data_IF_116713695707
#
_entry.id   IF_116713695707
#
_cell.length_a   1.000
_cell.length_b   1.000
_cell.length_c   1.000
_cell.angle_alpha   90.00
_cell.angle_beta   90.00
_cell.angle_gamma   90.00
#
_symmetry.space_group_name_H-M   'P 1'
#
loop_
_entity.id
_entity.type
_entity.pdbx_description
1 polymer ?
#
# COMPACT_ATOMS: atom_id res chain seq x y z
N UNK A 1 43.53 23.14 -12.22
CA UNK A 1 43.08 22.25 -11.20
C UNK A 1 41.97 22.54 -10.98
N UNK A 2 41.33 22.86 -11.88
CA UNK A 2 39.07 22.86 -11.69
C UNK A 2 38.58 21.61 -12.22
N UNK A 3 39.32 20.47 -12.87
CA UNK A 3 38.89 19.40 -13.25
C UNK A 3 38.08 17.96 -11.85
N UNK A 4 38.79 17.99 -10.87
CA UNK A 4 39.03 17.13 -9.82
C UNK A 4 37.58 17.66 -8.94
N UNK A 5 36.56 18.92 -9.21
CA UNK A 5 35.41 19.20 -8.63
C UNK A 5 34.39 18.81 -9.21
N UNK A 6 34.39 18.68 -10.99
CA UNK A 6 33.40 18.21 -11.82
C UNK A 6 32.50 17.17 -11.59
N UNK A 7 33.53 16.27 -11.13
CA UNK A 7 33.71 14.88 -10.81
C UNK A 7 32.59 14.46 -9.77
N UNK A 8 33.11 15.13 -8.75
CA UNK A 8 32.20 15.21 -7.26
C UNK A 8 31.05 15.55 -7.18
N UNK A 9 30.15 16.35 -8.09
CA UNK A 9 29.48 17.17 -8.11
C UNK A 9 28.23 16.24 -9.20
N UNK A 10 28.75 15.63 -9.96
CA UNK A 10 28.16 14.45 -11.08
C UNK A 10 27.25 13.09 -10.37
N UNK A 11 28.27 12.91 -9.26
CA UNK A 11 27.73 11.56 -8.09
C UNK A 11 26.53 11.74 -7.54
N UNK A 12 26.41 13.32 -7.00
CA UNK A 12 25.13 13.86 -6.09
C UNK A 12 24.02 13.81 -7.19
N UNK A 13 23.89 13.71 -8.06
CA UNK A 13 22.52 13.47 -8.74
C UNK A 13 21.98 12.17 -8.86
N UNK A 14 22.23 11.43 -8.36
CA UNK A 14 22.04 9.84 -8.53
C UNK A 14 21.31 9.58 -7.07
N UNK A 15 20.47 10.95 -6.43
CA UNK A 15 19.35 10.04 -5.20
C UNK A 15 18.58 10.22 -6.09
N UNK A 16 18.10 9.08 -6.62
CA UNK A 16 17.25 8.28 -6.66
C UNK A 16 15.79 8.95 -6.24
N UNK A 17 14.86 10.32 -6.91
CA UNK A 17 13.50 10.28 -6.01
C UNK A 17 12.86 8.91 -5.91
N UNK A 18 13.36 8.84 -4.57
CA UNK A 18 12.19 7.85 -3.97
C UNK A 18 10.54 8.24 -3.59
N UNK A 19 10.12 8.09 -4.91
CA UNK A 19 8.70 8.64 -4.57
C UNK A 19 7.64 7.68 -4.12
N UNK A 20 7.56 8.06 -2.73
CA UNK A 20 6.96 6.99 -1.55
C UNK A 20 5.56 7.03 -2.45
N UNK A 21 4.98 5.95 -2.60
CA UNK A 21 3.52 5.48 -2.90
C UNK A 21 2.35 5.18 -1.97
N UNK A 22 1.36 5.19 -2.30
CA UNK A 22 0.06 5.48 -1.35
C UNK A 22 -0.68 4.08 -2.01
N UNK A 23 -1.92 3.65 -0.63
CA UNK A 23 -2.79 3.15 -1.23
C UNK A 23 -3.61 3.70 -0.57
N UNK A 24 -5.09 4.05 -1.06
CA UNK A 24 -5.89 4.41 -0.79
C UNK A 24 -7.28 3.99 -1.46
N UNK A 25 -8.25 4.54 -0.77
CA UNK A 25 -10.33 3.68 -1.34
C UNK A 25 -10.95 3.99 -0.11
N UNK A 26 -11.85 3.32 -0.98
CA UNK A 26 -13.45 3.03 0.20
C UNK A 26 -13.67 1.35 0.70
N UNK A 27 -13.60 0.70 1.37
CA UNK A 27 -13.86 -1.12 2.02
C UNK A 27 -15.01 -0.39 2.85
N UNK A 28 -16.35 -0.85 1.80
CA UNK A 28 -17.40 -0.95 2.89
C UNK A 28 -18.20 -1.98 3.50
N UNK A 29 -18.87 -2.19 4.79
CA UNK A 29 -19.57 -3.65 4.56
C UNK A 29 -19.33 -4.14 5.96
N UNK A 30 -18.40 -3.88 6.77
CA UNK A 30 -18.08 -4.39 7.86
C UNK A 30 -16.89 -3.51 8.84
N UNK A 31 -17.48 -2.78 9.80
CA UNK A 31 -16.59 -2.26 10.58
C UNK A 31 -15.41 -2.35 11.76
N UNK A 32 -14.46 -1.54 11.78
CA UNK A 32 -13.07 -2.30 12.52
C UNK A 32 -12.49 -3.11 11.56
N UNK A 33 -12.38 -3.16 10.68
CA UNK A 33 -11.53 -3.42 9.58
C UNK A 33 -10.45 -3.06 9.54
N UNK A 34 -9.02 -3.55 9.15
CA UNK A 34 -7.75 -3.10 9.16
C UNK A 34 -7.40 -3.72 7.70
N UNK A 35 -6.70 -2.79 6.84
CA UNK A 35 -5.39 -3.54 5.69
C UNK A 35 -4.03 -3.78 6.37
N UNK A 36 -3.48 -5.07 5.70
CA UNK A 36 -2.03 -5.43 6.20
C UNK A 36 -1.73 -5.18 4.79
N UNK A 37 -0.71 -4.81 4.46
CA UNK A 37 -0.02 -4.25 3.49
C UNK A 37 1.71 -5.54 3.50
N UNK A 38 1.97 -6.03 2.51
CA UNK A 38 3.26 -6.74 2.08
C UNK A 38 3.42 -5.65 0.88
N UNK A 39 4.68 -5.43 1.26
CA UNK A 39 5.31 -4.67 -0.51
C UNK A 39 6.90 -5.58 -0.38
N UNK A 40 7.61 -6.91 -1.27
CA UNK A 40 8.27 -7.40 -0.61
C UNK A 40 9.13 -7.10 0.49
N UNK A 41 8.96 -7.70 1.29
CA UNK A 41 9.45 -7.43 3.17
C UNK A 41 9.06 -6.41 3.51
N UNK A 42 8.43 -5.18 3.32
CA UNK A 42 7.96 -3.99 3.70
C UNK A 42 7.07 -4.19 4.10
N UNK A 43 6.18 -4.42 5.42
CA UNK A 43 5.01 -4.36 6.29
C UNK A 43 4.94 -2.99 6.81
N UNK A 44 2.88 -2.99 6.75
CA UNK A 44 2.69 -1.77 7.11
C UNK A 44 0.86 -2.49 7.29
N UNK A 45 0.26 -1.10 8.38
CA UNK A 45 -0.80 -1.57 8.34
C UNK A 45 -1.54 -0.47 8.18
N UNK A 46 -3.27 -0.29 7.97
CA UNK A 46 -4.12 0.76 8.83
C UNK A 46 -5.25 0.30 8.90
N UNK A 47 -5.92 0.99 9.73
CA UNK A 47 -7.38 0.84 10.19
C UNK A 47 -8.42 1.02 8.95
N UNK A 48 -9.35 0.44 9.04
CA UNK A 48 -10.48 1.31 8.16
C UNK A 48 -11.15 1.91 8.97
N UNK A 49 -11.61 3.10 8.09
CA UNK A 49 -12.57 3.84 9.35
C UNK A 49 -13.81 3.56 9.32
N UNK A 50 -15.10 3.68 9.71
CA UNK A 50 -16.34 3.48 10.05
C UNK A 50 -16.67 3.96 9.00
N UNK A 51 -16.69 4.71 8.09
CA UNK A 51 -17.07 5.39 6.68
C UNK A 51 -16.58 4.76 5.76
N UNK A 52 -15.78 3.60 5.84
CA UNK A 52 -14.71 2.43 4.94
C UNK A 52 -13.94 3.11 4.16
N UNK A 53 -13.27 4.29 4.32
CA UNK A 53 -12.41 4.88 3.88
C UNK A 53 -11.05 4.69 4.27
N UNK A 54 -9.90 4.37 3.97
CA UNK A 54 -8.28 4.12 4.29
C UNK A 54 -7.69 5.01 3.40
N UNK A 55 -6.42 5.15 4.47
CA UNK A 55 -5.21 5.46 3.46
C UNK A 55 -3.69 4.65 4.05
N UNK A 56 -3.14 4.24 3.20
CA UNK A 56 -1.70 3.90 3.50
C UNK A 56 -0.62 4.63 2.90
N UNK A 57 0.24 5.36 3.26
CA UNK A 57 1.52 6.13 2.77
C UNK A 57 2.75 5.74 2.60
N UNK A 58 3.54 6.02 2.08
CA UNK A 58 4.79 6.27 2.12
C UNK A 58 5.22 4.09 1.77
N UNK A 59 4.39 3.84 1.32
CA UNK A 59 5.17 2.52 0.26
C UNK A 59 6.14 2.74 -0.26
N UNK A 60 7.19 1.60 -0.37
CA UNK A 60 8.25 1.53 -1.24
C UNK A 60 7.66 1.38 -2.67
N UNK A 61 7.97 2.58 -3.23
CA UNK A 61 7.99 2.44 -4.95
C UNK A 61 8.38 1.80 -6.17
N UNK A 62 7.61 1.23 -6.70
CA UNK A 62 7.92 0.22 -7.95
C UNK A 62 8.02 -1.10 -7.54
N UNK A 63 7.24 -1.40 -6.59
CA UNK A 63 7.59 -2.77 -5.88
C UNK A 63 6.41 -3.64 -6.34
N UNK A 64 6.20 -4.46 -6.52
CA UNK A 64 5.05 -5.89 -5.75
C UNK A 64 5.04 -6.05 -5.17
N UNK A 65 3.09 -5.31 -4.39
CA UNK A 65 2.39 -5.20 -3.34
C UNK A 65 1.45 -5.96 -3.38
N UNK A 66 0.92 -6.44 -1.79
CA UNK A 66 -0.19 -7.05 -1.97
C UNK A 66 -0.79 -6.56 -0.02
N UNK A 67 -1.67 -7.16 -0.51
CA UNK A 67 -2.71 -6.47 1.12
C UNK A 67 -3.94 -7.33 0.95
N UNK A 68 -3.90 -7.74 2.46
CA UNK A 68 -5.15 -8.49 3.07
C UNK A 68 -6.20 -7.38 3.73
N UNK A 69 -7.33 -7.73 4.25
CA UNK A 69 -8.20 -6.96 4.90
C UNK A 69 -8.51 -7.93 6.11
N UNK A 70 -8.80 -7.16 7.33
CA UNK A 70 -8.72 -8.57 8.72
C UNK A 70 -9.76 -7.38 9.22
N UNK A 71 -10.61 -8.69 10.13
CA UNK A 71 -11.49 -8.17 10.66
C UNK A 71 -11.44 -9.58 12.19
N UNK A 72 -11.21 -8.97 13.10
CA UNK A 72 -10.42 -9.74 14.52
C UNK A 72 -9.22 -10.76 14.04
N UNK A 73 -9.95 -12.02 14.04
CA UNK A 73 -9.11 -13.07 13.70
C UNK A 73 -9.14 -13.68 12.48
N UNK A 74 -10.10 -13.20 11.58
CA UNK A 74 -10.47 -13.43 9.98
C UNK A 74 -9.62 -12.34 8.66
N UNK A 75 -9.24 -12.97 7.91
CA UNK A 75 -8.20 -12.36 7.18
C UNK A 75 -9.17 -12.62 5.45
N UNK A 76 -8.66 -12.10 4.65
CA UNK A 76 -9.06 -12.17 3.21
C UNK A 76 -7.84 -12.65 2.78
N UNK A 77 -8.36 -12.72 1.09
CA UNK A 77 -6.67 -13.23 0.74
C UNK A 77 -6.05 -12.21 0.24
N UNK A 78 -4.41 -12.32 -0.40
CA UNK A 78 -3.86 -11.45 -0.36
C UNK A 78 -4.36 -10.84 -1.86
N UNK A 79 -4.53 -9.50 -1.92
CA UNK A 79 -5.22 -9.02 -3.41
C UNK A 79 -3.79 -7.82 -3.69
N UNK A 80 -3.21 -8.36 -4.70
CA UNK A 80 -1.92 -8.03 -5.67
C UNK A 80 -2.38 -6.59 -6.15
N UNK A 81 -1.07 -5.74 -5.78
CA UNK A 81 -0.89 -4.26 -6.38
C UNK A 81 0.59 -3.73 -6.72
N UNK A 82 0.17 -2.92 -7.91
CA UNK A 82 1.46 -2.50 -7.89
C UNK A 82 1.99 -1.11 -7.03
N UNK A 83 3.05 -1.08 -6.79
CA UNK A 83 3.38 0.81 -6.33
C UNK A 83 4.12 1.72 -7.12
N UNK A 84 4.48 1.05 -8.69
CA UNK A 84 5.02 1.67 -9.53
C UNK A 84 4.23 3.22 -9.56
N UNK A 85 2.80 3.41 -8.87
CA UNK A 85 1.96 4.43 -9.24
C UNK A 85 2.28 5.49 -7.63
N UNK A 86 2.41 6.59 -8.06
CA UNK A 86 2.45 7.25 -6.42
C UNK A 86 1.07 7.45 -5.74
N UNK A 87 -0.01 6.46 -6.34
CA UNK A 87 -1.40 6.27 -5.98
C UNK A 87 -1.81 5.34 -6.56
N UNK A 88 -2.07 4.15 -5.83
CA UNK A 88 -2.93 3.07 -5.94
C UNK A 88 -4.15 3.33 -5.35
N UNK A 89 -5.52 3.13 -5.82
CA UNK A 89 -6.73 3.12 -5.70
C UNK A 89 -7.24 1.96 -5.23
N UNK A 90 -8.11 1.16 -4.54
CA UNK A 90 -8.88 0.08 -4.36
C UNK A 90 -9.79 0.40 -3.63
N UNK A 91 -11.46 0.60 -4.22
CA UNK A 91 -12.44 0.06 -3.86
C UNK A 91 -13.33 -1.16 -3.68
N UNK A 92 -14.06 -1.09 -2.90
CA UNK A 92 -15.22 -2.39 -2.93
C UNK A 92 -15.67 -2.52 -1.71
N UNK A 93 -16.20 -3.61 -1.49
CA UNK A 93 -16.81 -4.03 -0.16
C UNK A 93 -16.68 -5.22 0.16
N UNK A 94 -16.16 -5.57 2.15
CA UNK A 94 -16.38 -6.63 2.90
C UNK A 94 -17.04 -7.49 3.23
N UNK A 95 -17.41 -8.20 3.35
CA UNK A 95 -18.16 -9.73 3.44
C UNK A 95 -17.78 -10.71 4.17
N UNK A 96 -18.01 -10.88 5.21
CA UNK A 96 -17.45 -12.09 6.38
C UNK A 96 -18.66 -13.46 5.18
N UNK A 97 -17.59 -14.24 4.41
CA UNK A 97 -18.30 -16.05 4.61
C UNK A 97 -17.90 -17.04 5.55
N UNK A 98 -18.57 -17.42 6.09
CA UNK A 98 -18.31 -18.11 7.48
C UNK A 98 -17.25 -17.81 7.99
N UNK A 99 -16.17 -18.62 7.90
CA UNK A 99 -14.78 -18.24 8.96
C UNK A 99 -13.60 -17.07 7.96
N UNK A 100 -13.99 -16.77 7.05
CA UNK A 100 -12.83 -15.92 5.99
C UNK A 100 -13.66 -14.39 5.57
N UNK A 101 -12.83 -13.77 5.38
CA UNK A 101 -13.48 -12.16 4.74
C UNK A 101 -13.17 -11.50 3.28
N UNK A 102 -14.48 -12.12 2.35
CA UNK A 102 -13.92 -11.88 0.86
C UNK A 102 -14.02 -10.41 0.98
N UNK A 103 -12.79 -9.98 -0.21
CA UNK A 103 -13.08 -8.32 -0.67
C UNK A 103 -13.77 -8.67 -2.36
N UNK A 104 -14.62 -7.71 -2.62
CA UNK A 104 -15.51 -7.52 -3.61
C UNK A 104 -14.80 -6.26 -4.36
N UNK A 105 -14.40 -6.57 -5.39
CA UNK A 105 -13.71 -4.78 -6.04
C UNK A 105 -15.06 -4.51 -6.49
N UNK A 106 -15.36 -3.10 -6.71
CA UNK A 106 -15.98 -2.05 -6.93
C UNK A 106 -15.47 -1.44 -8.58
#
# INVERSE_FOLDING_TARGET
>A
MKLKYFIALMLLMNVSLVHAADLRGKLTGISGAKININCEGYTTSANISASGSYRVSNLPANKSCSFTVMVGSHSSTAIPFSSSKNVSVFNGSIKKFNNQILVVRK
#
